data_IF_641700120037
#
_entry.id   IF_641700120037
#
_cell.length_a   1.000
_cell.length_b   1.000
_cell.length_c   1.000
_cell.angle_alpha   90.00
_cell.angle_beta   90.00
_cell.angle_gamma   90.00
#
_symmetry.space_group_name_H-M   'P 1'
#
loop_
_entity.id
_entity.type
_entity.pdbx_description
1 polymer ?
#
# COMPACT_ATOMS: atom_id res chain seq x y z
N UNK A 1 -3.49 -11.27 7.88
CA UNK A 1 -4.61 -10.80 7.32
C UNK A 1 -5.86 -11.84 7.50
N UNK A 2 -6.52 -11.94 8.45
CA UNK A 2 -8.18 -12.49 8.23
C UNK A 2 -9.46 -11.46 7.91
N UNK A 3 -10.26 -11.82 7.26
CA UNK A 3 -11.33 -11.46 7.26
C UNK A 3 -12.91 -12.24 7.34
N UNK A 4 -13.66 -11.79 8.49
CA UNK A 4 -14.64 -12.60 8.97
C UNK A 4 -16.18 -11.92 8.00
N UNK A 5 -16.84 -12.87 7.69
CA UNK A 5 -18.17 -12.30 7.62
C UNK A 5 -18.95 -11.72 8.53
N UNK A 6 -19.88 -10.64 8.03
CA UNK A 6 -20.60 -9.90 9.37
C UNK A 6 -22.13 -10.52 8.57
N UNK A 7 -22.81 -11.05 9.81
CA UNK A 7 -24.37 -10.78 9.44
C UNK A 7 -25.09 -9.52 8.73
N UNK A 8 -25.94 -9.57 7.80
CA UNK A 8 -26.36 -9.16 7.07
C UNK A 8 -25.47 -8.27 6.09
N UNK A 9 -24.38 -8.58 5.55
CA UNK A 9 -23.45 -8.02 4.54
C UNK A 9 -23.11 -8.90 3.64
N UNK A 10 -23.08 -7.82 2.26
CA UNK A 10 -23.79 -8.62 0.86
C UNK A 10 -21.72 -9.02 0.81
N UNK A 11 -21.50 -10.07 -0.21
CA UNK A 11 -20.52 -10.47 -0.55
C UNK A 11 -19.46 -9.28 -1.19
N UNK A 12 -19.87 -8.35 -1.71
CA UNK A 12 -19.24 -7.39 -2.38
C UNK A 12 -19.04 -6.69 -1.32
N UNK A 13 -19.69 -6.07 0.05
CA UNK A 13 -18.74 -5.49 0.86
C UNK A 13 -18.24 -6.34 1.59
N UNK A 14 -17.97 -7.51 1.92
CA UNK A 14 -16.83 -8.53 2.12
C UNK A 14 -15.74 -8.51 1.73
N UNK A 15 -15.53 -8.17 0.35
CA UNK A 15 -14.60 -8.77 -0.84
C UNK A 15 -14.01 -7.38 -0.89
N UNK A 16 -14.30 -5.63 -0.42
CA UNK A 16 -13.97 -4.76 -0.45
C UNK A 16 -13.44 -4.38 1.05
N UNK A 17 -13.84 -4.90 1.92
CA UNK A 17 -13.18 -5.54 3.16
C UNK A 17 -11.60 -6.02 3.34
N UNK A 18 -11.69 -7.00 2.64
CA UNK A 18 -10.63 -7.60 2.38
C UNK A 18 -9.63 -7.25 1.34
N UNK A 19 -10.08 -6.38 0.49
CA UNK A 19 -9.11 -5.53 -0.71
C UNK A 19 -8.59 -4.51 -0.14
N UNK A 20 -9.28 -3.95 1.22
CA UNK A 20 -8.79 -2.56 1.59
C UNK A 20 -7.64 -3.35 3.14
N UNK A 21 -7.65 -4.02 3.54
CA UNK A 21 -6.66 -5.02 4.27
C UNK A 21 -5.29 -5.58 3.33
N UNK A 22 -5.53 -5.91 2.36
CA UNK A 22 -4.61 -6.32 1.39
C UNK A 22 -3.66 -5.48 1.14
N UNK A 23 -4.05 -3.86 0.82
CA UNK A 23 -3.76 -3.05 0.62
C UNK A 23 -3.37 -2.29 1.57
N UNK A 24 -4.15 -2.32 2.82
CA UNK A 24 -3.80 -1.62 4.30
C UNK A 24 -1.89 -2.08 4.79
N UNK A 25 -2.06 -4.05 4.87
CA UNK A 25 -0.57 -4.64 5.22
C UNK A 25 -0.17 -4.64 4.26
N UNK A 26 -0.25 -3.83 2.71
CA UNK A 26 0.70 -4.23 1.58
C UNK A 26 1.14 -5.33 1.45
N UNK A 27 0.24 -6.86 1.34
CA UNK A 27 0.88 -7.45 1.30
C UNK A 27 0.82 -7.77 -0.26
N UNK A 28 0.51 -7.33 -1.58
CA UNK A 28 0.72 -7.37 -2.70
C UNK A 28 2.35 -6.69 -3.07
N UNK A 29 2.38 -5.44 -2.60
CA UNK A 29 3.38 -4.76 -2.82
C UNK A 29 4.83 -5.34 -2.21
N UNK A 30 4.68 -6.23 -1.11
CA UNK A 30 5.87 -6.83 -0.34
C UNK A 30 6.29 -7.90 -1.63
N UNK A 31 5.35 -8.73 -1.68
CA UNK A 31 5.11 -9.95 -3.16
C UNK A 31 6.43 -9.09 -4.11
N UNK A 32 5.92 -8.05 -4.48
CA UNK A 32 6.24 -7.54 -6.10
C UNK A 32 7.80 -6.87 -5.35
N UNK A 33 8.07 -6.36 -4.75
CA UNK A 33 9.38 -5.93 -4.33
C UNK A 33 10.23 -6.77 -4.44
N UNK A 34 10.01 -7.90 -3.92
CA UNK A 34 10.93 -9.49 -2.82
C UNK A 34 10.78 -10.69 -4.73
N UNK A 35 10.11 -10.30 -5.65
CA UNK A 35 10.04 -10.91 -6.85
C UNK A 35 11.41 -10.46 -7.68
N UNK A 36 12.36 -9.52 -7.38
CA UNK A 36 13.28 -9.34 -8.08
C UNK A 36 14.58 -8.80 -6.82
N UNK A 37 15.71 -9.17 -7.77
CA UNK A 37 16.67 -8.67 -6.60
C UNK A 37 16.99 -7.27 -7.27
N UNK A 38 17.02 -6.31 -6.04
CA UNK A 38 17.76 -5.06 -5.96
C UNK A 38 18.12 -4.82 -5.02
N UNK A 39 19.44 -4.27 -5.71
CA UNK A 39 20.64 -3.90 -4.97
C UNK A 39 20.56 -2.75 -3.46
N UNK A 40 21.20 -2.68 -2.49
CA UNK A 40 20.99 -1.91 -1.26
C UNK A 40 20.87 0.06 -1.85
N UNK A 41 21.70 -0.27 -2.58
CA UNK A 41 21.85 1.40 -3.31
C UNK A 41 20.34 1.97 -3.70
N UNK A 42 20.13 0.68 -4.76
CA UNK A 42 18.91 0.62 -5.43
C UNK A 42 17.84 1.18 -4.73
N UNK A 43 17.45 0.45 -3.42
CA UNK A 43 16.49 0.47 -2.56
C UNK A 43 16.24 1.71 -1.86
N UNK A 44 17.81 2.15 -1.82
CA UNK A 44 18.34 3.39 -0.64
C UNK A 44 17.35 4.58 -1.97
N UNK A 45 17.68 4.65 -2.92
CA UNK A 45 17.00 5.81 -3.99
C UNK A 45 15.55 5.69 -4.24
N UNK A 46 15.32 4.80 -4.23
CA UNK A 46 13.78 4.32 -4.27
C UNK A 46 13.21 4.84 -3.21
N UNK A 47 13.61 4.70 -1.98
CA UNK A 47 12.79 5.22 -0.85
C UNK A 47 13.20 7.05 -1.11
N UNK A 48 14.20 7.28 -1.38
CA UNK A 48 14.15 8.52 -1.12
C UNK A 48 13.62 9.30 -2.04
N UNK A 49 13.50 8.93 -2.99
CA UNK A 49 12.30 9.70 -4.36
C UNK A 49 10.98 9.01 -3.79
N UNK A 50 10.26 8.28 -2.93
CA UNK A 50 9.45 8.01 -2.40
C UNK A 50 9.12 9.26 -1.13
N UNK A 51 10.16 9.50 -0.42
CA UNK A 51 10.13 10.36 0.58
C UNK A 51 9.91 11.81 -0.23
N UNK A 52 10.50 11.64 -1.01
CA UNK A 52 10.57 13.18 -1.74
C UNK A 52 9.12 13.59 -2.54
N UNK A 53 8.30 12.51 -3.24
CA UNK A 53 7.10 12.05 -3.59
C UNK A 53 6.39 12.67 -2.40
N UNK A 54 6.22 12.26 -1.27
CA UNK A 54 5.60 12.12 -0.39
C UNK A 54 5.19 14.04 0.38
N UNK A 55 6.65 14.31 0.71
CA UNK A 55 6.54 15.63 0.96
C UNK A 55 5.82 16.55 0.04
N UNK A 56 6.30 16.38 -1.46
CA UNK A 56 5.79 16.93 -2.45
C UNK A 56 3.84 17.68 -2.67
N UNK A 57 3.58 16.21 -2.23
CA UNK A 57 2.31 15.55 -2.16
C UNK A 57 1.84 16.47 -0.85
N UNK A 58 2.31 15.96 -0.13
CA UNK A 58 1.94 17.30 1.69
C UNK A 58 1.74 18.38 1.27
N UNK A 59 2.77 19.18 0.98
CA UNK A 59 3.22 20.94 0.18
C UNK A 59 1.66 21.40 -0.75
N UNK A 60 1.60 20.42 -1.69
CA UNK A 60 0.43 20.65 -2.81
C UNK A 60 -0.98 20.71 -1.97
N UNK A 61 -1.45 20.02 -1.02
CA UNK A 61 -2.33 19.72 -0.11
C UNK A 61 -2.64 20.67 0.93
N UNK A 62 -1.63 21.80 1.03
CA UNK A 62 -1.42 22.53 2.45
C UNK A 62 -1.93 23.87 1.30
N UNK A 63 -1.38 24.14 0.20
CA UNK A 63 -1.74 24.98 -0.45
C UNK A 63 -2.92 25.49 -1.10
N UNK A 64 -3.71 24.38 -1.39
CA UNK A 64 -5.13 24.74 -1.77
C UNK A 64 -6.47 24.41 -0.60
#
# INVERSE_FOLDING_TARGET
MHVDRRDGESVEQLIRRFNKGVVAERITKTYREKMHFISKSEQRKEKQRRAERNRRKRERAAQG
#
